data_IF_780426991101
#
_entry.id   IF_780426991101
#
_cell.length_a   1.000
_cell.length_b   1.000
_cell.length_c   1.000
_cell.angle_alpha   90.00
_cell.angle_beta   90.00
_cell.angle_gamma   90.00
#
_symmetry.space_group_name_H-M   'P 1'
#
loop_
_entity.id
_entity.type
_entity.pdbx_description
1 polymer ?
#
# COMPACT_ATOMS: atom_id res chain seq x y z
N UNK A 1 5.39 17.90 -2.76
CA UNK A 1 4.77 17.40 -3.49
C UNK A 1 4.45 16.39 -2.49
N UNK A 2 5.13 15.60 -1.14
CA UNK A 2 5.05 14.89 -0.27
C UNK A 2 4.21 15.60 0.77
N UNK A 3 4.39 16.90 1.16
CA UNK A 3 3.94 17.62 2.42
C UNK A 3 2.21 17.63 1.56
N UNK A 4 2.05 18.09 -0.08
CA UNK A 4 0.94 18.57 -0.21
C UNK A 4 -0.17 17.33 -0.47
N UNK A 5 0.78 15.79 -0.98
CA UNK A 5 -0.02 14.93 -0.53
C UNK A 5 -0.56 14.63 1.07
N UNK A 6 0.04 14.71 1.68
CA UNK A 6 0.29 14.12 3.35
C UNK A 6 -0.90 15.47 3.40
N UNK A 7 -0.81 16.71 3.27
CA UNK A 7 -1.69 17.84 3.47
C UNK A 7 -3.15 17.14 3.22
N UNK A 8 -3.59 17.08 1.91
CA UNK A 8 -4.38 16.77 1.59
C UNK A 8 -5.27 14.94 1.82
N UNK A 9 -4.61 14.24 2.13
CA UNK A 9 -5.07 13.13 3.21
C UNK A 9 -5.39 12.68 3.86
N UNK A 10 -4.59 13.51 4.97
CA UNK A 10 -4.37 13.34 6.58
C UNK A 10 -5.75 13.90 6.88
N UNK A 11 -6.77 15.28 6.48
CA UNK A 11 -8.37 15.43 6.91
C UNK A 11 -8.85 14.54 6.88
N UNK A 12 -8.76 13.57 5.51
CA UNK A 12 -9.79 12.61 5.10
C UNK A 12 -9.66 11.15 5.85
N UNK A 13 -8.59 11.17 5.78
CA UNK A 13 -8.05 9.49 6.74
C UNK A 13 -8.29 10.10 8.49
N UNK A 14 -8.12 10.89 8.77
CA UNK A 14 -8.03 11.36 10.64
C UNK A 14 -9.44 11.19 10.52
N UNK A 15 -10.46 11.63 10.38
CA UNK A 15 -11.92 11.29 10.58
C UNK A 15 -12.78 10.66 10.72
N UNK A 16 -12.54 9.55 9.41
CA UNK A 16 -13.02 8.27 9.95
C UNK A 16 -12.03 7.37 10.91
N UNK A 17 -10.48 7.34 11.08
CA UNK A 17 -9.98 6.89 12.32
C UNK A 17 -10.42 7.48 13.69
N UNK A 18 -10.62 8.70 13.93
CA UNK A 18 -11.12 9.57 15.49
C UNK A 18 -12.08 8.45 15.73
N UNK A 19 -13.26 8.60 14.37
CA UNK A 19 -14.32 8.20 15.10
C UNK A 19 -14.35 6.22 15.50
N UNK A 20 -13.99 5.81 14.43
CA UNK A 20 -13.52 4.20 14.35
C UNK A 20 -12.67 3.82 16.28
N UNK A 21 -11.74 4.81 16.18
CA UNK A 21 -11.27 5.03 17.64
C UNK A 21 -12.03 4.87 19.22
N UNK A 22 -13.49 6.31 18.50
CA UNK A 22 -13.58 6.73 20.03
C UNK A 22 -14.68 5.24 19.92
N UNK A 23 -14.86 4.59 18.64
CA UNK A 23 -15.92 3.33 19.05
C UNK A 23 -15.40 2.05 18.96
N UNK A 24 -14.37 2.19 19.50
CA UNK A 24 -13.01 0.80 19.77
C UNK A 24 -12.30 0.55 20.45
N UNK A 25 -11.84 2.48 21.21
CA UNK A 25 -11.08 2.23 22.40
C UNK A 25 -9.41 1.50 22.12
N UNK A 26 -9.33 1.25 20.70
CA UNK A 26 -8.14 0.38 20.25
C UNK A 26 -7.43 1.21 19.33
N UNK A 27 -6.33 2.02 19.28
CA UNK A 27 -5.79 2.39 18.07
C UNK A 27 -5.57 0.78 16.95
N UNK A 28 -4.92 -0.17 17.13
CA UNK A 28 -5.09 -0.89 16.62
C UNK A 28 -5.75 -1.36 15.41
N UNK A 29 -7.18 -1.41 16.31
CA UNK A 29 -8.46 -1.49 15.72
C UNK A 29 -8.59 -0.80 14.79
N UNK A 30 -8.64 0.35 15.14
CA UNK A 30 -9.04 1.72 14.19
C UNK A 30 -8.46 1.32 13.46
N UNK A 31 -6.80 1.42 12.98
CA UNK A 31 -6.26 1.27 12.16
C UNK A 31 -6.38 0.10 10.92
N UNK A 32 -7.05 -1.21 11.73
CA UNK A 32 -7.17 -2.23 11.30
C UNK A 32 -8.74 -1.66 10.16
N UNK A 33 -9.77 -1.42 10.57
CA UNK A 33 -10.83 -1.14 10.43
C UNK A 33 -10.94 0.26 9.49
N UNK A 34 -9.91 1.20 9.38
CA UNK A 34 -9.76 2.07 8.76
C UNK A 34 -9.22 1.55 7.18
N UNK A 35 -8.19 0.45 7.54
CA UNK A 35 -7.28 -0.26 6.21
C UNK A 35 -8.37 -1.04 5.33
N UNK A 36 -9.56 -1.82 6.29
CA UNK A 36 -10.40 -2.30 5.57
C UNK A 36 -11.35 -1.57 4.71
N UNK A 37 -11.75 -0.32 4.67
CA UNK A 37 -12.39 0.45 4.25
C UNK A 37 -11.66 1.08 3.46
N UNK A 38 -10.56 1.10 3.73
CA UNK A 38 -9.93 1.81 2.14
C UNK A 38 -9.63 0.92 1.26
N UNK A 39 -9.62 -0.41 1.33
CA UNK A 39 -9.51 -1.48 0.78
C UNK A 39 -10.42 -2.00 0.09
N UNK A 40 -11.40 -1.87 0.50
CA UNK A 40 -13.58 -2.41 0.11
C UNK A 40 -13.06 -1.15 -1.28
N UNK A 41 -12.86 0.58 -0.71
CA UNK A 41 -12.99 1.88 -1.57
C UNK A 41 -12.31 1.32 -3.15
N UNK A 42 -11.13 0.74 -2.71
CA UNK A 42 -10.04 0.26 -3.68
C UNK A 42 -10.18 -0.78 -4.44
N UNK A 43 -11.51 -1.67 -3.92
CA UNK A 43 -11.83 -2.70 -4.98
C UNK A 43 -12.04 -2.54 -5.87
N UNK A 44 -12.34 -1.70 -6.55
CA UNK A 44 -13.06 -1.47 -8.08
C UNK A 44 -11.64 -1.73 -8.68
N UNK A 45 -10.78 -0.79 -8.52
CA UNK A 45 -9.01 -0.66 -8.94
C UNK A 45 -8.43 -1.70 -8.97
N UNK A 46 -8.72 -2.46 -7.99
CA UNK A 46 -8.12 -3.79 -7.85
C UNK A 46 -8.45 -4.77 -8.16
N UNK A 47 -9.76 -5.02 -9.15
CA UNK A 47 -10.65 -6.02 -9.87
C UNK A 47 -9.92 -5.37 -11.45
N UNK A 48 -9.97 -4.20 -11.83
CA UNK A 48 -9.46 -3.53 -13.02
C UNK A 48 -8.17 -3.89 -13.05
N UNK A 49 -7.39 -3.79 -12.29
CA UNK A 49 -5.51 -3.80 -12.30
C UNK A 49 -5.74 -5.56 -12.73
N UNK A 50 -6.92 -6.71 -11.90
CA UNK A 50 -6.42 -8.07 -11.95
C UNK A 50 -6.99 -8.48 -13.55
N UNK A 51 -8.13 -8.08 -13.96
CA UNK A 51 -8.67 -7.78 -15.34
C UNK A 51 -7.36 -7.25 -16.42
N UNK A 52 -6.80 -6.34 -16.11
CA UNK A 52 -5.31 -6.04 -17.20
C UNK A 52 -4.48 -7.12 -17.03
N UNK A 53 -4.02 -7.13 -15.85
CA UNK A 53 -3.05 -8.27 -15.65
C UNK A 53 -3.41 -9.97 -16.42
N UNK A 54 -4.86 -9.96 -16.30
CA UNK A 54 -4.72 -11.13 -17.20
C UNK A 54 -5.09 -11.12 -19.14
N UNK A 55 -5.20 -9.93 -19.27
CA UNK A 55 -5.31 -9.47 -20.59
C UNK A 55 -3.33 -9.62 -21.12
N UNK A 56 -2.39 -8.92 -20.25
CA UNK A 56 -0.91 -8.91 -20.15
C UNK A 56 -0.66 -10.56 -20.13
N UNK A 57 -1.45 -11.92 -19.35
CA UNK A 57 -0.41 -13.12 -20.01
C UNK A 57 -1.26 -13.35 -20.91
N UNK A 58 -2.41 -13.27 -21.49
CA UNK A 58 -2.63 -13.78 -22.87
C UNK A 58 -1.57 -13.20 -23.79
N UNK A 59 -1.16 -11.76 -23.74
CA UNK A 59 -0.09 -11.34 -24.84
C UNK A 59 1.00 -11.89 -24.50
N UNK A 60 1.25 -12.48 -23.37
CA UNK A 60 2.94 -13.05 -23.08
C UNK A 60 3.60 -14.27 -23.90
N UNK A 61 2.95 -14.93 -24.59
CA UNK A 61 3.12 -15.73 -25.45
C UNK A 61 3.63 -15.31 -26.69
N UNK A 62 2.70 -13.84 -27.26
CA UNK A 62 3.73 -12.97 -28.12
C UNK A 62 4.55 -12.63 -28.22
N UNK A 63 5.18 -12.08 -26.61
CA UNK A 63 5.95 -11.52 -26.04
C UNK A 63 7.43 -12.33 -26.15
N UNK A 64 6.83 -13.84 -25.83
CA UNK A 64 8.29 -14.38 -25.64
C UNK A 64 8.46 -14.55 -27.49
N UNK A 65 7.70 -14.72 -28.22
CA UNK A 65 7.57 -15.18 -29.43
C UNK A 65 9.05 -13.84 -30.18
N UNK A 66 8.58 -13.13 -29.93
CA UNK A 66 9.19 -11.76 -29.99
C UNK A 66 10.82 -11.63 -29.83
N UNK A 67 10.70 -12.08 -28.40
CA UNK A 67 11.87 -11.88 -27.61
C UNK A 67 13.18 -13.45 -28.42
N UNK A 68 12.39 -14.20 -28.75
CA UNK A 68 12.87 -15.23 -29.20
C UNK A 68 13.44 -15.05 -30.49
N UNK A 69 12.59 -13.96 -31.72
CA UNK A 69 13.15 -13.65 -32.69
C UNK A 69 14.20 -12.73 -32.55
N UNK A 70 14.47 -12.17 -31.48
CA UNK A 70 15.41 -10.84 -31.40
C UNK A 70 16.06 -10.94 -30.30
N UNK A 71 16.36 -12.30 -29.95
CA UNK A 71 17.64 -12.82 -29.26
C UNK A 71 18.82 -11.77 -28.86
N UNK A 72 19.70 -12.05 -30.50
CA UNK A 72 20.58 -10.72 -30.17
C UNK A 72 20.52 -9.48 -30.55
N UNK A 73 19.23 -9.45 -30.20
CA UNK A 73 19.01 -7.81 -30.17
C UNK A 73 17.88 -7.36 -29.48
N UNK A 74 18.59 -6.94 -27.94
CA UNK A 74 17.16 -6.66 -27.11
C UNK A 74 16.88 -5.03 -26.82
N UNK A 75 17.16 -4.30 -27.95
CA UNK A 75 16.48 -2.96 -28.13
C UNK A 75 15.72 -3.39 -29.45
N UNK A 76 15.97 -3.86 -30.38
CA UNK A 76 14.77 -4.29 -31.26
C UNK A 76 13.42 -5.11 -30.70
N UNK A 77 14.01 -6.03 -29.57
CA UNK A 77 13.12 -6.72 -29.03
C UNK A 77 11.70 -5.89 -28.14
N UNK A 78 12.88 -4.82 -27.47
CA UNK A 78 11.73 -4.23 -26.51
C UNK A 78 10.88 -3.33 -27.31
N UNK A 79 11.63 -2.32 -28.67
CA UNK A 79 10.22 -1.61 -29.40
C UNK A 79 9.28 -2.30 -29.90
N UNK A 80 9.98 -3.52 -30.59
CA UNK A 80 8.69 -4.21 -30.92
C UNK A 80 7.40 -5.17 -29.65
N UNK A 81 8.16 -4.79 -28.72
CA UNK A 81 7.34 -5.83 -27.47
C UNK A 81 6.72 -4.37 -27.34
N UNK A 82 6.65 -3.02 -27.23
CA UNK A 82 6.12 -1.88 -27.09
C UNK A 82 5.30 -1.69 -28.07
N UNK A 83 5.40 -1.92 -29.28
CA UNK A 83 4.30 -1.92 -30.67
C UNK A 83 3.64 -2.73 -30.39
N UNK A 84 3.47 -3.87 -30.24
CA UNK A 84 2.69 -4.89 -29.53
C UNK A 84 1.61 -4.67 -28.82
N UNK A 85 2.25 -3.91 -27.47
CA UNK A 85 1.29 -3.39 -26.13
C UNK A 85 0.30 -2.54 -26.97
N UNK A 86 0.78 -1.54 -28.13
CA UNK A 86 0.25 0.06 -28.45
C UNK A 86 -1.07 -0.82 -29.28
N UNK A 87 -0.50 -1.80 -30.00
CA UNK A 87 -1.25 -2.56 -31.13
C UNK A 87 -2.60 -3.06 -30.09
N UNK A 88 -1.88 -3.36 -29.29
CA UNK A 88 -3.98 -4.42 -28.55
C UNK A 88 -4.06 -3.46 -27.46
N UNK A 89 -3.81 -2.22 -27.66
CA UNK A 89 -4.53 -1.12 -26.72
C UNK A 89 -3.91 -1.08 -25.38
N UNK A 90 -2.99 -1.59 -25.15
CA UNK A 90 -1.99 -1.23 -23.55
C UNK A 90 -1.02 0.02 -23.79
N UNK A 91 -2.03 1.69 -23.32
CA UNK A 91 -1.01 2.46 -22.97
C UNK A 91 -0.06 2.45 -22.26
N UNK A 92 0.92 3.06 -21.64
CA UNK A 92 2.00 2.96 -20.42
C UNK A 92 1.11 3.35 -19.55
N UNK A 93 0.26 3.66 -19.19
CA UNK A 93 -0.39 3.99 -17.98
C UNK A 93 -1.38 2.47 -17.03
N UNK A 94 -1.33 1.41 -18.65
CA UNK A 94 -1.75 0.16 -18.27
C UNK A 94 -0.75 -0.90 -17.98
N UNK A 95 0.63 -0.03 -18.20
CA UNK A 95 1.57 -1.38 -18.05
C UNK A 95 2.25 -1.82 -16.94
N UNK A 96 1.24 -1.41 -16.16
CA UNK A 96 2.06 -1.80 -14.54
C UNK A 96 2.34 -1.27 -13.11
N UNK A 97 2.39 0.20 -13.88
CA UNK A 97 3.18 1.06 -12.98
C UNK A 97 1.63 2.12 -12.14
N UNK A 98 0.33 2.75 -12.64
CA UNK A 98 -0.57 2.83 -11.95
C UNK A 98 -1.19 2.09 -11.03
N UNK A 99 -0.90 0.95 -10.65
CA UNK A 99 -1.58 0.34 -9.58
C UNK A 99 -0.41 0.53 -8.75
N UNK A 100 0.99 0.84 -8.47
CA UNK A 100 1.59 0.98 -7.43
C UNK A 100 1.82 2.40 -7.62
N UNK A 101 1.47 2.97 -8.56
CA UNK A 101 0.93 4.58 -8.19
C UNK A 101 0.13 5.00 -7.17
N UNK A 102 -0.88 4.53 -7.42
CA UNK A 102 -1.79 4.17 -6.22
C UNK A 102 -1.63 3.96 -4.66
N UNK A 103 -0.96 2.57 -4.44
CA UNK A 103 -0.86 2.09 -3.98
C UNK A 103 0.40 3.50 -2.90
N UNK A 104 1.12 3.68 -3.46
CA UNK A 104 2.21 4.90 -2.83
C UNK A 104 1.24 5.91 -2.74
N UNK A 105 0.80 6.58 -3.40
CA UNK A 105 -0.57 7.37 -2.85
C UNK A 105 -1.29 6.90 -1.39
N UNK A 106 -1.69 5.88 -1.65
CA UNK A 106 -2.32 5.68 -0.03
C UNK A 106 -1.54 5.82 0.92
N UNK A 107 -0.25 4.71 0.67
CA UNK A 107 0.44 4.80 1.53
C UNK A 107 0.66 6.04 2.61
N UNK A 108 0.93 7.31 1.53
CA UNK A 108 1.61 8.43 1.89
C UNK A 108 0.70 8.75 2.76
N UNK A 109 -1.10 8.69 2.16
CA UNK A 109 -1.85 9.21 3.03
C UNK A 109 -1.89 8.69 4.69
N UNK A 110 -1.85 7.43 4.58
CA UNK A 110 -2.11 6.45 5.78
C UNK A 110 -0.68 6.44 6.40
N UNK A 111 0.43 7.08 5.82
CA UNK A 111 1.74 7.56 7.22
C UNK A 111 1.53 8.64 7.70
N UNK A 112 0.97 9.70 6.78
CA UNK A 112 0.90 11.19 7.23
C UNK A 112 0.12 11.00 9.17
N UNK A 113 -1.04 10.07 8.85
CA UNK A 113 -2.17 9.57 9.87
C UNK A 113 -1.34 9.15 10.98
N UNK A 114 -0.50 8.15 10.93
CA UNK A 114 0.36 7.20 11.81
C UNK A 114 1.46 7.81 12.13
N UNK A 115 2.10 9.17 11.77
CA UNK A 115 3.15 9.76 12.19
C UNK A 115 2.36 10.68 12.68
N UNK A 116 1.12 11.39 13.58
CA UNK A 116 0.49 12.00 13.39
C UNK A 116 -0.69 11.60 14.40
N UNK A 117 -0.06 10.30 15.13
CA UNK A 117 -1.83 10.03 15.76
C UNK A 117 -2.52 10.65 16.87
N UNK A 118 -1.70 11.89 17.49
CA UNK A 118 -2.70 12.52 19.06
C UNK A 118 -3.50 13.72 17.46
N UNK A 119 -2.80 14.15 16.65
CA UNK A 119 -3.73 14.86 15.31
C UNK A 119 -4.63 14.20 15.11
N UNK A 120 -4.86 13.13 14.75
CA UNK A 120 -5.66 11.76 13.72
C UNK A 120 -6.39 11.30 14.63
N UNK A 121 -6.20 10.98 16.11
CA UNK A 121 -7.12 10.33 16.98
C UNK A 121 -8.25 11.15 17.93
N UNK A 122 -7.05 12.67 18.75
CA UNK A 122 -7.24 13.41 19.58
C UNK A 122 -8.05 14.45 19.11
N UNK A 123 -7.73 14.88 17.85
CA UNK A 123 -7.77 15.95 17.14
C UNK A 123 -8.11 17.61 17.78
N UNK A 124 -6.25 17.41 18.64
CA UNK A 124 -6.65 19.01 19.11
C UNK A 124 -6.52 19.99 18.55
N UNK A 125 -6.52 21.04 18.42
CA UNK A 125 -6.44 22.57 17.79
C UNK A 125 -5.13 22.12 17.49
N UNK A 126 -4.95 23.40 16.60
CA UNK A 126 -3.81 23.26 15.58
C UNK A 126 -2.85 24.65 16.54
N UNK A 127 -3.71 25.53 17.53
CA UNK A 127 -2.53 25.88 18.56
C UNK A 127 -2.14 24.98 19.73
N UNK A 128 -2.85 24.01 19.98
CA UNK A 128 -1.90 23.15 20.92
C UNK A 128 -1.05 22.21 20.55
N UNK A 129 -1.65 21.76 19.23
CA UNK A 129 -0.56 20.73 18.30
C UNK A 129 1.23 22.00 17.85
N UNK A 130 1.12 23.29 17.93
CA UNK A 130 2.16 23.98 17.83
C UNK A 130 3.15 24.36 18.67
N UNK A 131 2.22 24.42 20.01
CA UNK A 131 2.74 24.55 21.15
C UNK A 131 3.32 23.70 21.92
N UNK A 132 2.69 22.03 21.62
CA UNK A 132 3.07 20.95 22.05
C UNK A 132 4.59 20.20 20.91
N UNK A 133 4.33 20.77 19.86
CA UNK A 133 5.47 20.68 18.77
C UNK A 133 6.91 21.26 19.20
N UNK A 134 6.67 23.09 19.69
CA UNK A 134 7.67 23.76 20.21
C UNK A 134 8.40 23.12 21.73
N UNK A 135 7.48 22.32 22.62
CA UNK A 135 8.15 21.84 23.76
C UNK A 135 9.50 20.48 23.21
N UNK A 136 8.41 19.74 21.88
CA UNK A 136 8.99 18.72 21.80
C UNK A 136 10.08 18.86 20.72
N UNK A 137 10.34 20.10 19.78
CA UNK A 137 11.90 20.66 19.23
C UNK A 137 12.42 20.91 20.07
N UNK A 138 12.84 21.40 21.26
CA UNK A 138 13.82 21.66 22.04
C UNK A 138 14.16 20.13 23.02
N UNK A 139 13.75 19.18 22.90
CA UNK A 139 13.32 17.64 23.09
C UNK A 139 14.91 17.07 22.28
N UNK A 140 14.23 17.51 20.87
CA UNK A 140 14.42 16.79 19.78
C UNK A 140 16.25 17.05 19.44
N UNK A 141 16.42 18.67 20.04
CA UNK A 141 17.64 19.16 20.16
C UNK A 141 18.97 18.37 20.85
N UNK A 142 18.20 17.78 21.67
CA UNK A 142 18.78 17.05 23.58
C UNK A 142 19.13 15.67 22.66
N UNK A 143 19.30 15.38 21.42
CA UNK A 143 19.61 13.94 21.10
C UNK A 143 19.13 12.42 21.19
N UNK A 144 17.75 12.85 21.55
CA UNK A 144 16.99 11.43 21.34
C UNK A 144 16.69 10.92 20.15
N UNK A 145 17.27 9.72 20.16
CA UNK A 145 17.38 8.61 18.27
C UNK A 145 15.86 8.41 18.06
N UNK A 146 14.77 8.86 18.63
CA UNK A 146 13.63 8.37 18.21
C UNK A 146 12.75 9.34 17.56
N UNK A 147 13.32 10.81 18.19
CA UNK A 147 12.61 12.18 17.49
C UNK A 147 13.58 12.51 16.42
N UNK A 148 14.54 11.68 15.67
CA UNK A 148 14.87 11.91 14.67
C UNK A 148 14.20 13.02 13.57
N UNK A 149 12.93 12.75 13.00
CA UNK A 149 12.46 13.60 11.91
C UNK A 149 11.21 14.57 12.82
N UNK A 150 11.31 15.84 12.28
CA UNK A 150 10.29 16.62 12.79
C UNK A 150 9.07 16.30 12.46
N UNK A 151 8.68 15.43 12.02
CA UNK A 151 7.52 14.68 11.55
C UNK A 151 7.03 13.29 12.26
N UNK A 152 7.75 13.01 13.43
CA UNK A 152 7.77 12.24 14.23
C UNK A 152 7.26 12.94 15.45
N UNK A 153 7.48 13.84 15.83
CA UNK A 153 7.41 14.86 17.40
C UNK A 153 5.54 13.89 17.95
N UNK A 154 5.11 13.89 17.25
CA UNK A 154 3.59 13.17 18.39
C UNK A 154 3.83 11.82 18.85
N UNK A 155 4.72 11.26 18.00
CA UNK A 155 5.25 9.56 17.90
C UNK A 155 6.03 10.09 19.16
N UNK A 156 7.06 10.75 19.82
CA UNK A 156 7.82 10.94 20.47
C UNK A 156 7.11 11.52 21.92
N UNK A 157 5.85 12.89 21.56
CA UNK A 157 5.41 12.99 22.72
C UNK A 157 4.41 11.93 23.66
N UNK A 158 4.15 10.93 22.96
CA UNK A 158 3.48 9.60 23.28
C UNK A 158 3.95 8.85 24.47
N UNK A 159 5.24 8.97 23.30
CA UNK A 159 6.64 8.12 24.12
C UNK A 159 7.18 9.03 25.91
N UNK A 160 7.18 9.94 25.73
CA UNK A 160 7.50 10.81 26.86
C UNK A 160 6.67 11.90 27.68
N UNK A 161 5.40 11.52 27.29
CA UNK A 161 4.44 12.83 27.70
C UNK A 161 4.30 13.00 29.82
N UNK A 162 4.97 12.05 30.50
CA UNK A 162 5.45 12.07 31.73
C UNK A 162 6.11 12.81 32.08
N UNK A 163 7.32 12.63 31.20
CA UNK A 163 8.50 13.30 31.80
C UNK A 163 7.84 14.99 31.13
N UNK A 164 7.08 15.16 30.14
CA UNK A 164 6.94 16.67 30.08
C UNK A 164 5.73 16.82 30.57
N UNK A 165 4.97 16.23 32.21
CA UNK A 165 4.01 16.58 32.24
C UNK A 165 3.49 18.27 32.10
N UNK A 166 4.99 18.58 33.23
CA UNK A 166 4.79 19.98 33.47
C UNK A 166 4.54 21.00 32.51
N UNK A 167 5.32 21.20 31.58
CA UNK A 167 5.39 22.12 30.39
C UNK A 167 4.55 21.58 29.59
N UNK A 168 3.23 20.25 28.96
CA UNK A 168 2.14 20.16 29.06
C UNK A 168 1.08 20.58 29.12
N UNK A 169 0.88 20.81 30.68
CA UNK A 169 -0.05 21.42 31.35
C UNK A 169 -0.03 22.82 31.16
N UNK A 170 1.22 23.53 30.96
CA UNK A 170 1.03 24.87 30.74
C UNK A 170 0.13 25.20 28.93
N UNK A 171 0.16 24.53 28.82
CA UNK A 171 0.07 24.31 27.21
C UNK A 171 -1.97 23.44 27.13
N UNK A 172 -1.99 22.68 27.60
CA UNK A 172 -2.67 21.63 27.66
C UNK A 172 -3.96 21.76 29.11
N UNK A 173 -5.45 21.78 28.54
CA UNK A 173 -6.25 21.66 30.23
C UNK A 173 -6.22 20.70 30.72
N UNK A 174 -6.57 20.22 31.71
CA UNK A 174 -6.60 19.19 32.39
C UNK A 174 -7.01 17.91 32.13
N UNK A 175 -8.64 18.35 31.14
CA UNK A 175 -8.99 16.86 29.92
C UNK A 175 -8.36 16.90 29.47
N UNK A 176 -7.66 17.52 28.46
CA UNK A 176 -6.71 17.16 27.17
C UNK A 176 -5.77 16.46 27.64
N UNK A 177 -4.92 16.72 28.71
CA UNK A 177 -4.07 16.17 29.38
C UNK A 177 -4.32 14.57 30.07
N UNK A 178 -5.14 14.40 30.43
CA UNK A 178 -6.06 13.19 30.51
C UNK A 178 -6.47 12.30 29.50
N UNK A 179 -7.07 12.95 28.28
CA UNK A 179 -7.15 12.49 27.26
C UNK A 179 -5.63 11.68 26.57
N UNK A 180 -4.67 12.40 26.34
CA UNK A 180 -3.14 12.13 26.28
C UNK A 180 -2.70 11.36 26.78
N UNK A 181 -2.93 10.87 28.27
CA UNK A 181 -2.53 10.28 28.97
C UNK A 181 -3.30 8.43 28.67
N UNK A 182 -4.21 8.77 28.59
CA UNK A 182 -5.03 7.19 28.57
C UNK A 182 -4.81 7.01 26.96
N UNK A 183 -4.74 7.85 25.90
CA UNK A 183 -4.36 7.69 24.48
C UNK A 183 -2.72 6.80 24.78
N UNK A 184 -1.76 7.81 24.97
CA UNK A 184 -0.49 7.03 25.36
C UNK A 184 -0.61 5.24 26.32
N UNK A 185 -1.21 5.40 27.24
CA UNK A 185 -1.67 3.96 27.92
C UNK A 185 -1.80 3.24 26.77
N UNK A 186 -3.10 3.70 26.71
CA UNK A 186 -3.42 2.33 25.10
C UNK A 186 -3.06 2.33 23.98
N UNK A 187 -1.79 3.46 23.40
CA UNK A 187 -1.11 3.09 22.62
C UNK A 187 0.06 1.91 22.78
N UNK A 188 -0.54 0.79 22.79
CA UNK A 188 -0.14 -0.81 23.02
C UNK A 188 -0.56 -1.85 21.89
N UNK A 189 0.27 -2.83 21.88
CA UNK A 189 -0.45 -3.84 21.47
C UNK A 189 0.61 -5.16 21.10
N UNK A 190 -0.18 -6.08 22.26
CA UNK A 190 0.53 -7.23 22.51
C UNK A 190 1.48 -7.09 23.62
N UNK A 191 1.23 -5.74 24.60
CA UNK A 191 2.18 -5.63 25.91
C UNK A 191 3.41 -4.73 25.09
N UNK A 192 3.44 -4.50 23.64
CA UNK A 192 4.41 -3.36 23.13
C UNK A 192 4.06 -2.09 22.99
N UNK A 193 4.63 -1.02 23.19
CA UNK A 193 4.71 0.20 23.20
C UNK A 193 4.81 0.38 21.44
N UNK A 194 3.60 0.96 20.96
CA UNK A 194 3.32 1.68 19.46
C UNK A 194 4.61 2.77 18.90
N UNK A 195 4.73 3.44 19.84
CA UNK A 195 5.93 4.66 19.79
C UNK A 195 7.42 4.06 19.73
N UNK A 196 8.05 2.79 20.10
CA UNK A 196 9.07 2.77 20.23
C UNK A 196 9.49 2.09 18.26
N UNK A 197 10.55 2.16 18.12
CA UNK A 197 11.33 1.83 16.85
C UNK A 197 12.31 0.83 17.36
N UNK A 198 11.77 -0.65 16.43
CA UNK A 198 13.13 -1.47 16.76
C UNK A 198 14.29 -1.15 16.80
N UNK A 199 15.11 -1.49 17.46
CA UNK A 199 16.64 -0.89 17.20
C UNK A 199 17.46 -2.96 16.37
N UNK A 200 17.94 -2.30 15.45
CA UNK A 200 18.38 -3.58 14.80
C UNK A 200 19.57 -3.85 15.37
N UNK A 201 20.56 -3.82 16.32
CA UNK A 201 21.70 -3.91 17.00
C UNK A 201 21.45 -4.45 18.19
N UNK A 202 19.90 -4.44 18.92
CA UNK A 202 20.05 -4.53 20.06
C UNK A 202 18.60 -5.32 19.88
N UNK A 203 18.71 -6.75 20.03
CA UNK A 203 17.69 -7.71 19.99
C UNK A 203 16.80 -7.90 21.29
N UNK A 204 15.22 -7.52 21.00
CA UNK A 204 14.02 -7.37 22.15
C UNK A 204 13.07 -7.64 21.85
N UNK A 205 11.82 -7.43 22.61
CA UNK A 205 10.55 -8.37 22.42
C UNK A 205 10.14 -7.68 21.30
N UNK A 206 10.30 -6.47 20.75
CA UNK A 206 10.31 -5.27 19.32
C UNK A 206 10.89 -5.86 18.29
N UNK A 207 11.22 -6.68 17.86
CA UNK A 207 11.75 -7.79 16.85
C UNK A 207 10.74 -8.68 16.24
N UNK A 208 9.83 -8.81 17.26
CA UNK A 208 8.85 -9.92 16.62
C UNK A 208 7.93 -8.83 15.15
N UNK A 209 7.70 -7.62 15.51
CA UNK A 209 7.44 -6.88 14.22
C UNK A 209 7.67 -7.14 13.06
N UNK A 210 9.12 -6.50 13.02
CA UNK A 210 9.99 -6.47 11.81
C UNK A 210 9.88 -8.40 11.19
N UNK A 211 10.05 -9.00 11.74
CA UNK A 211 10.18 -10.32 11.57
C UNK A 211 8.71 -11.27 11.08
N UNK A 212 7.33 -10.70 12.02
CA UNK A 212 6.18 -10.71 11.59
C UNK A 212 5.87 -10.40 9.80
N UNK A 213 6.48 -8.92 9.57
CA UNK A 213 5.83 -8.35 8.87
C UNK A 213 6.80 -8.69 7.19
N UNK A 214 8.11 -9.06 7.50
CA UNK A 214 8.72 -9.97 6.82
C UNK A 214 7.79 -11.49 6.39
N UNK A 215 7.57 -12.06 7.25
CA UNK A 215 7.01 -13.52 7.12
C UNK A 215 5.90 -13.26 6.52
N UNK A 216 5.05 -12.30 6.90
CA UNK A 216 3.30 -11.84 6.23
C UNK A 216 3.87 -11.82 4.57
N UNK A 217 4.76 -10.71 4.16
CA UNK A 217 5.06 -10.57 3.26
C UNK A 217 5.73 -11.46 2.02
N UNK A 218 6.46 -12.76 2.95
CA UNK A 218 6.98 -13.73 2.34
C UNK A 218 5.88 -14.61 1.93
N UNK A 219 4.75 -14.64 2.61
CA UNK A 219 3.71 -15.60 2.27
C UNK A 219 3.04 -15.22 1.12
N UNK A 220 2.82 -13.51 1.04
CA UNK A 220 1.97 -13.11 -0.05
C UNK A 220 3.17 -13.10 -1.43
N UNK A 221 4.08 -12.95 -1.33
CA UNK A 221 5.36 -12.91 -2.37
C UNK A 221 5.18 -14.57 -2.97
N UNK A 222 5.30 -15.60 -2.32
CA UNK A 222 5.80 -16.35 -2.60
C UNK A 222 4.51 -17.37 -3.35
N UNK A 223 3.20 -16.86 -2.61
CA UNK A 223 2.11 -17.24 -3.47
C UNK A 223 2.07 -16.75 -4.71
N UNK A 224 2.38 -15.81 -4.92
CA UNK A 224 2.12 -14.85 -6.22
C UNK A 224 3.68 -15.41 -7.19
N UNK A 225 4.51 -15.64 -6.61
CA UNK A 225 5.55 -16.28 -7.59
C UNK A 225 4.94 -17.88 -7.68
N UNK A 226 4.48 -18.95 -6.89
CA UNK A 226 3.87 -20.13 -7.41
C UNK A 226 2.87 -19.89 -8.97
N UNK A 227 2.11 -19.09 -7.94
CA UNK A 227 0.75 -18.24 -9.18
C UNK A 227 1.12 -18.06 -10.69
N UNK A 228 2.13 -17.19 -10.66
CA UNK A 228 2.94 -16.58 -12.01
C UNK A 228 3.47 -18.07 -12.91
N UNK A 229 4.38 -18.63 -11.96
CA UNK A 229 5.21 -19.79 -12.42
C UNK A 229 4.18 -21.06 -13.50
N UNK A 230 3.10 -21.21 -12.74
CA UNK A 230 1.92 -21.69 -13.23
C UNK A 230 1.33 -21.45 -13.93
N UNK A 231 1.15 -19.79 -14.47
CA UNK A 231 0.67 -18.97 -15.40
C UNK A 231 1.35 -18.79 -16.72
N UNK A 232 2.92 -19.05 -16.91
CA UNK A 232 3.78 -18.62 -17.48
C UNK A 232 5.33 -19.03 -16.93
N UNK A 233 5.03 -19.98 -17.17
CA UNK A 233 6.87 -20.98 -17.33
C UNK A 233 7.89 -19.99 -17.65
N UNK A 234 7.97 -19.64 -18.77
CA UNK A 234 8.68 -18.90 -19.25
C UNK A 234 9.71 -18.02 -18.44
N UNK A 235 8.34 -17.00 -18.28
CA UNK A 235 8.52 -15.80 -17.12
C UNK A 235 9.16 -16.21 -16.47
N UNK A 236 9.11 -17.68 -15.18
CA UNK A 236 9.11 -18.15 -14.18
C UNK A 236 10.96 -18.12 -13.90
N UNK A 237 11.43 -18.77 -15.28
CA UNK A 237 13.22 -19.29 -15.34
C UNK A 237 13.48 -17.79 -15.75
N UNK A 238 13.25 -16.59 -15.79
CA UNK A 238 13.96 -15.56 -15.59
C UNK A 238 14.37 -15.25 -13.87
N UNK A 239 16.01 -14.90 -14.29
CA UNK A 239 16.24 -14.42 -12.62
C UNK A 239 15.56 -13.39 -11.66
N UNK A 240 15.55 -12.37 -12.80
CA UNK A 240 15.43 -10.99 -12.49
C UNK A 240 13.68 -11.22 -11.35
N UNK A 241 12.86 -12.32 -12.45
CA UNK A 241 11.08 -12.28 -11.47
C UNK A 241 11.89 -12.88 -10.03
N UNK A 242 12.60 -13.65 -10.10
CA UNK A 242 12.58 -14.26 -8.61
C UNK A 242 13.43 -13.53 -7.76
N UNK A 243 14.35 -12.37 -7.94
CA UNK A 243 15.31 -11.09 -7.45
C UNK A 243 13.90 -10.23 -7.04
N UNK A 244 12.83 -9.95 -8.09
CA UNK A 244 11.83 -8.59 -7.43
C UNK A 244 10.82 -9.51 -6.59
N UNK A 245 10.17 -10.51 -6.74
CA UNK A 245 9.58 -11.14 -6.00
C UNK A 245 9.93 -11.24 -4.37
N UNK A 246 11.19 -11.56 -4.56
CA UNK A 246 12.03 -11.76 -2.68
C UNK A 246 12.00 -10.10 -2.53
N UNK A 247 12.11 -8.96 -3.25
CA UNK A 247 12.55 -7.61 -2.87
C UNK A 247 11.87 -6.65 -1.65
N UNK A 248 10.58 -7.73 -2.26
CA UNK A 248 8.94 -7.13 -1.28
C UNK A 248 9.41 -7.27 0.01
N UNK A 249 9.37 -8.70 0.69
CA UNK A 249 9.92 -8.99 2.14
C UNK A 249 11.11 -8.41 2.51
N UNK A 250 11.93 -8.17 2.00
CA UNK A 250 13.55 -7.82 2.21
C UNK A 250 13.24 -6.30 2.53
N UNK A 251 12.27 -5.08 1.65
CA UNK A 251 12.10 -4.08 2.03
C UNK A 251 11.13 -3.94 3.27
N UNK A 252 10.19 -4.70 3.43
CA UNK A 252 9.26 -4.94 4.97
C UNK A 252 10.10 -5.11 5.69
N UNK A 253 10.75 -6.05 5.84
CA UNK A 253 11.69 -5.70 7.06
C UNK A 253 12.94 -4.61 7.37
N UNK A 254 13.44 -4.12 6.29
CA UNK A 254 14.37 -2.83 6.80
C UNK A 254 13.56 -2.07 6.80
N UNK A 255 12.24 -1.57 6.08
CA UNK A 255 11.08 -0.32 6.52
C UNK A 255 10.58 -0.58 8.58
N UNK A 256 10.73 -1.51 9.04
CA UNK A 256 10.23 -2.01 10.27
C UNK A 256 10.95 -1.71 11.15
N UNK A 257 12.34 -1.64 10.31
CA UNK A 257 13.42 -1.10 12.04
C UNK A 257 13.73 0.07 11.36
N UNK A 258 13.13 0.69 10.61
CA UNK A 258 13.37 2.55 10.01
C UNK A 258 12.32 3.24 10.82
N UNK A 259 11.38 2.42 11.53
CA UNK A 259 9.50 3.36 11.82
C UNK A 259 9.15 2.82 13.21
N UNK A 260 8.53 3.24 13.32
CA UNK A 260 8.28 2.97 14.71
C UNK A 260 7.14 1.76 14.82
N UNK A 261 7.15 1.24 15.71
CA UNK A 261 6.10 0.11 16.12
C UNK A 261 4.61 -0.01 15.05
N UNK A 262 4.32 0.69 15.57
CA UNK A 262 2.64 0.95 14.86
C UNK A 262 2.67 1.24 13.65
N UNK A 263 3.41 1.67 12.48
CA UNK A 263 3.56 1.47 11.74
C UNK A 263 4.12 -0.03 10.96
N UNK A 264 4.62 -0.85 11.51
CA UNK A 264 5.24 -2.23 11.49
C UNK A 264 3.90 -2.82 11.80
N UNK A 265 3.02 -2.35 12.78
CA UNK A 265 2.01 -3.60 12.90
C UNK A 265 0.69 -2.92 11.92
N UNK A 266 0.77 -1.95 11.22
CA UNK A 266 -0.12 -1.61 10.09
C UNK A 266 0.49 -2.40 8.74
N UNK A 267 1.99 -2.32 8.45
CA UNK A 267 1.99 -3.48 7.52
C UNK A 267 1.82 -4.59 7.92
N UNK A 268 1.88 -5.42 8.77
CA UNK A 268 1.50 -6.33 8.50
C UNK A 268 -0.17 -6.48 8.69
N UNK A 269 -0.50 -5.86 9.08
CA UNK A 269 -2.10 -5.95 8.86
C UNK A 269 -2.74 -5.38 7.39
N UNK A 270 -1.52 -4.54 6.67
CA UNK A 270 -1.74 -4.94 5.15
C UNK A 270 -1.59 -5.50 4.22
N UNK A 271 -0.52 -6.44 4.91
CA UNK A 271 0.09 -7.52 3.84
C UNK A 271 -0.73 -8.59 4.40
N UNK A 272 -1.50 -8.81 5.52
CA UNK A 272 -2.50 -10.02 5.39
C UNK A 272 -4.09 -9.73 4.60
N UNK A 273 -4.56 -8.32 5.09
CA UNK A 273 -5.32 -7.91 4.51
C UNK A 273 -5.62 -8.01 2.44
N UNK A 274 -4.03 -7.57 2.20
CA UNK A 274 -3.50 -7.60 0.80
C UNK A 274 -3.50 -9.40 0.11
N UNK A 275 -3.17 -9.66 0.95
CA UNK A 275 -3.12 -11.53 0.54
C UNK A 275 -4.44 -12.14 0.38
N UNK A 276 -5.23 -11.72 1.55
CA UNK A 276 -6.86 -12.06 1.39
C UNK A 276 -7.58 -11.14 0.16
N UNK A 277 -7.67 -10.25 0.06
CA UNK A 277 -8.07 -9.33 -1.30
C UNK A 277 -7.34 -10.57 -2.74
N UNK A 278 -6.15 -10.66 -2.20
CA UNK A 278 -5.50 -11.33 -3.40
C UNK A 278 -6.09 -12.81 -3.80
N UNK A 279 -5.85 -13.59 -2.74
CA UNK A 279 -6.96 -14.19 -3.14
C UNK A 279 -8.21 -14.76 -4.10
N UNK A 280 -9.38 -13.82 -3.23
CA UNK A 280 -10.28 -13.59 -3.41
C UNK A 280 -10.24 -13.06 -4.60
N UNK A 281 -9.56 -11.96 -5.25
CA UNK A 281 -9.81 -11.15 -6.78
C UNK A 281 -9.38 -12.62 -8.17
N UNK A 282 -8.16 -13.44 -7.40
CA UNK A 282 -7.53 -14.26 -8.07
C UNK A 282 -8.70 -15.45 -8.13
N UNK A 283 -9.68 -15.74 -7.09
CA UNK A 283 -10.79 -17.13 -7.58
C UNK A 283 -11.95 -16.60 -8.04
N UNK A 284 -12.25 -15.44 -7.88
CA UNK A 284 -13.54 -14.71 -8.71
C UNK A 284 -13.12 -14.37 -10.12
N UNK A 285 -11.89 -13.42 -10.06
CA UNK A 285 -11.74 -12.61 -11.43
C UNK A 285 -10.39 -13.62 -11.97
N UNK A 286 -10.27 -15.00 -12.26
CA UNK A 286 -9.48 -15.69 -12.73
C UNK A 286 -8.50 -15.55 -14.16
N UNK A 287 -7.41 -15.65 -14.27
CA UNK A 287 -7.21 -15.29 -15.82
C UNK A 287 -8.16 -15.54 -16.66
N UNK A 288 -8.15 -17.14 -16.78
CA UNK A 288 -8.84 -17.72 -17.57
C UNK A 288 -10.17 -17.75 -17.74
N UNK A 289 -11.14 -17.31 -16.73
CA UNK A 289 -12.20 -16.75 -16.91
C UNK A 289 -12.27 -15.68 -17.56
N UNK A 290 -11.10 -13.84 -17.20
CA UNK A 290 -11.24 -13.46 -17.46
C UNK A 290 -11.08 -12.57 -19.22
N UNK A 291 -9.95 -13.97 -19.59
CA UNK A 291 -9.64 -14.38 -21.15
C UNK A 291 -10.82 -14.47 -22.00
N UNK A 292 -11.66 -15.41 -21.48
CA UNK A 292 -12.54 -15.95 -22.02
C UNK A 292 -13.90 -15.07 -22.53
N UNK A 293 -14.19 -14.48 -21.37
CA UNK A 293 -15.31 -13.39 -21.35
C UNK A 293 -14.91 -12.29 -22.70
N UNK A 294 -13.43 -11.73 -22.48
CA UNK A 294 -12.79 -10.70 -23.40
C UNK A 294 -13.07 -11.53 -24.84
N UNK A 295 -12.74 -12.46 -24.81
CA UNK A 295 -12.74 -13.51 -26.42
C UNK A 295 -13.95 -13.16 -26.57
N UNK A 296 -15.01 -13.97 -26.24
CA UNK A 296 -16.19 -13.52 -26.65
C UNK A 296 -16.73 -12.24 -26.42
N UNK A 297 -16.45 -10.93 -25.62
CA UNK A 297 -16.55 -9.61 -25.98
C UNK A 297 -16.20 -8.95 -27.53
N UNK A 298 -14.81 -9.54 -27.71
CA UNK A 298 -14.14 -9.47 -29.00
C UNK A 298 -14.82 -10.29 -30.06
N UNK A 299 -15.46 -11.52 -30.35
CA UNK A 299 -15.93 -12.14 -31.32
C UNK A 299 -17.41 -11.24 -31.53
N UNK A 300 -18.15 -10.86 -30.51
CA UNK A 300 -19.31 -9.88 -30.86
C UNK A 300 -18.88 -8.76 -31.65
N UNK A 301 -18.98 -7.95 -30.95
CA UNK A 301 -17.64 -6.27 -31.46
C UNK A 301 -17.18 -6.76 -32.91
N UNK A 302 -16.76 -8.05 -33.43
CA UNK A 302 -16.47 -8.01 -34.28
C UNK A 302 -17.15 -8.97 -35.23
N UNK A 303 -18.11 -9.44 -35.13
CA UNK A 303 -19.52 -9.76 -35.54
C UNK A 303 -20.40 -8.30 -36.24
N UNK A 304 -20.81 -8.05 -35.14
CA UNK A 304 -21.33 -6.68 -35.30
C UNK A 304 -21.15 -5.85 -36.11
N UNK A 305 -19.65 -5.30 -36.19
CA UNK A 305 -18.72 -4.99 -37.31
C UNK A 305 -18.97 -5.03 -39.01
N UNK A 306 -18.67 -6.46 -38.91
CA UNK A 306 -18.54 -6.92 -40.01
C UNK A 306 -20.69 -7.13 -40.57
N UNK A 307 -21.65 -7.31 -39.92
CA UNK A 307 -23.17 -7.16 -40.11
C UNK A 307 -23.27 -5.76 -40.21
N UNK A 308 -22.79 -4.94 -40.02
CA UNK A 308 -22.44 -3.14 -40.17
C UNK A 308 -22.45 -3.12 -41.64
N UNK A 309 -21.23 -3.63 -42.05
CA UNK A 309 -20.84 -3.61 -43.08
C UNK A 309 -21.39 -4.07 -44.06
N UNK A 310 -21.42 -5.35 -44.04
CA UNK A 310 -22.98 -5.85 -45.21
C UNK A 310 -24.04 -5.53 -45.03
N UNK A 311 -24.50 -4.59 -44.24
CA UNK A 311 -26.01 -3.42 -44.54
C UNK A 311 -25.58 -2.59 -45.48
N UNK A 312 -23.96 -2.42 -44.98
CA UNK A 312 -23.49 -0.64 -45.86
C UNK A 312 -23.71 -1.47 -47.46
N UNK A 313 -22.62 -2.55 -47.66
CA UNK A 313 -22.21 -2.92 -48.87
C UNK A 313 -23.69 -3.12 -49.94
N UNK A 314 -24.97 -3.76 -48.89
CA UNK A 314 -26.37 -3.93 -49.79
C UNK A 314 -27.02 -3.46 -50.20
N UNK A 315 -27.08 -1.97 -49.01
CA UNK A 315 -27.72 -0.63 -49.43
C UNK A 315 -26.83 0.43 -50.37
N UNK A 316 -25.81 -0.11 -50.68
CA UNK A 316 -25.25 0.91 -51.55
C UNK A 316 -25.05 0.10 -53.43
N UNK A 317 -25.75 -0.99 -53.14
CA UNK A 317 -26.30 -1.99 -54.22
C UNK A 317 -27.20 -1.49 -54.90
N UNK A 318 -28.48 -1.25 -54.09
CA UNK A 318 -29.72 -0.52 -54.66
C UNK A 318 -29.62 0.84 -54.90
#
# INVERSE_FOLDING_TARGET
>A
MYDAIRAFFSPILSLPLSLIYEWTGSYVLAILLLTIVIKIALLPVTIKQQKNSAKQTRLNAKVNRIRQKYANNQQKAQQEIQALYQREGFGAANMGCMPMAIQMLVMIGLYGVMYTPISSVLRFSSEKMEAMKKIMAAVIETGDKNARSANMYEIAMLKNYKTYEGKLSEVLSAEDFADLAEFAEKFKFLGLDLSVTPDAKDPSAYWLIPILSCVTALISSIYMYLKQKKQNPEMAKNPAMGCMTFMSPAMSLMFTFMFPTGVGVYWIISNILSFVQQIFTSFVYSPKKVIAQQMVEETILRRSKENTTKLRVENEKK
#
